data_IF_924435476506
#
_entry.id   IF_924435476506
#
_cell.length_a   1.000
_cell.length_b   1.000
_cell.length_c   1.000
_cell.angle_alpha   90.00
_cell.angle_beta   90.00
_cell.angle_gamma   90.00
#
_symmetry.space_group_name_H-M   'P 1'
#
loop_
_entity.id
_entity.type
_entity.pdbx_description
1 polymer ?
#
# COMPACT_ATOMS: atom_id res chain seq x y z
N UNK A 1 19.10 0.67 -14.50
CA UNK A 1 17.57 1.52 -14.28
C UNK A 1 17.59 2.00 -15.40
N UNK A 2 15.89 1.89 -15.68
CA UNK A 2 15.10 2.98 -16.62
C UNK A 2 15.29 4.25 -16.38
N UNK A 3 16.24 5.40 -17.22
CA UNK A 3 15.99 6.63 -16.58
C UNK A 3 14.26 7.18 -17.05
N UNK A 4 13.93 8.03 -16.03
CA UNK A 4 12.45 8.43 -16.40
C UNK A 4 12.75 9.53 -17.37
N UNK A 5 12.12 9.51 -18.74
CA UNK A 5 11.92 10.38 -19.99
C UNK A 5 10.91 11.21 -19.65
N UNK A 6 10.34 12.00 -19.08
CA UNK A 6 8.87 12.90 -19.03
C UNK A 6 8.19 12.95 -20.28
N UNK A 7 9.31 13.08 -21.52
CA UNK A 7 8.90 13.10 -23.11
C UNK A 7 8.39 12.01 -23.48
N UNK A 8 8.68 11.01 -23.09
CA UNK A 8 7.98 9.95 -23.39
C UNK A 8 6.38 9.90 -23.32
N UNK A 9 5.86 10.72 -22.11
CA UNK A 9 4.34 10.85 -21.60
C UNK A 9 3.66 11.56 -22.31
N UNK A 10 4.58 12.84 -23.13
CA UNK A 10 3.91 14.39 -23.37
C UNK A 10 3.42 13.91 -24.78
N UNK A 11 1.89 13.61 -24.79
CA UNK A 11 1.59 13.68 -26.37
C UNK A 11 1.29 15.18 -26.59
N UNK A 12 1.53 15.49 -27.75
CA UNK A 12 1.37 17.03 -28.16
C UNK A 12 0.15 17.05 -28.95
N UNK A 13 -0.78 17.62 -28.22
CA UNK A 13 -1.98 17.45 -28.61
C UNK A 13 -2.44 19.22 -28.93
N UNK A 14 -3.08 19.13 -30.03
CA UNK A 14 -3.53 21.15 -30.60
C UNK A 14 -4.02 21.40 -29.45
N UNK A 15 -3.91 22.52 -28.58
CA UNK A 15 -4.94 23.15 -28.09
C UNK A 15 -6.80 23.07 -28.62
N UNK A 16 -6.95 22.81 -29.63
CA UNK A 16 -8.23 22.83 -30.03
C UNK A 16 -8.83 21.36 -29.69
N UNK A 17 -7.92 20.53 -29.43
CA UNK A 17 -8.47 18.98 -29.27
C UNK A 17 -8.53 19.37 -27.64
N UNK A 18 -7.68 19.71 -26.82
CA UNK A 18 -7.79 20.18 -25.21
C UNK A 18 -8.81 20.60 -25.13
N UNK A 19 -9.55 21.77 -26.04
CA UNK A 19 -11.04 22.60 -25.37
C UNK A 19 -12.22 21.69 -25.54
N UNK A 20 -11.61 20.60 -26.68
CA UNK A 20 -13.25 19.91 -26.98
C UNK A 20 -13.24 18.53 -25.87
N UNK A 21 -12.18 18.09 -25.56
CA UNK A 21 -12.56 16.95 -24.45
C UNK A 21 -13.14 17.51 -23.32
N UNK A 22 -14.28 16.44 -22.98
CA UNK A 22 -15.45 16.54 -22.24
C UNK A 22 -14.52 16.57 -20.80
N UNK A 23 -14.94 17.27 -19.72
CA UNK A 23 -14.22 17.13 -18.35
C UNK A 23 -13.85 15.97 -17.72
N UNK A 24 -15.42 15.01 -17.77
CA UNK A 24 -15.22 13.71 -17.47
C UNK A 24 -14.42 12.65 -18.21
N UNK A 25 -13.50 13.25 -19.36
CA UNK A 25 -12.65 12.41 -19.82
C UNK A 25 -10.76 13.00 -19.56
N UNK A 26 -11.09 14.15 -18.77
CA UNK A 26 -9.61 14.68 -18.38
C UNK A 26 -8.92 13.97 -17.59
N UNK A 27 -8.03 13.57 -17.45
CA UNK A 27 -7.02 12.71 -16.82
C UNK A 27 -6.94 13.04 -15.54
N UNK A 28 -7.18 14.31 -15.07
CA UNK A 28 -7.43 15.06 -13.64
C UNK A 28 -8.77 15.53 -13.15
N UNK A 29 -9.55 15.16 -13.70
CA UNK A 29 -11.14 15.31 -13.33
C UNK A 29 -11.02 14.12 -12.26
N UNK A 30 -11.69 14.45 -11.26
CA UNK A 30 -12.31 13.52 -10.58
C UNK A 30 -13.94 13.61 -9.83
N UNK A 31 -14.51 13.37 -10.29
CA UNK A 31 -16.18 13.00 -10.28
C UNK A 31 -16.52 13.47 -8.71
N UNK A 32 -17.77 13.82 -8.16
CA UNK A 32 -18.00 13.77 -6.62
C UNK A 32 -18.19 12.22 -6.27
N UNK A 33 -18.43 11.20 -7.54
CA UNK A 33 -18.15 9.65 -6.76
C UNK A 33 -16.99 9.71 -6.36
N UNK A 34 -15.81 9.73 -6.99
CA UNK A 34 -14.35 9.32 -7.06
C UNK A 34 -14.12 10.24 -5.58
N UNK A 35 -14.31 11.52 -5.60
CA UNK A 35 -13.75 12.25 -4.35
C UNK A 35 -14.71 11.46 -2.98
N UNK A 36 -16.10 11.36 -3.34
CA UNK A 36 -16.43 10.41 -1.63
C UNK A 36 -15.71 9.24 -1.44
N UNK A 37 -15.63 8.09 -2.88
CA UNK A 37 -14.89 7.17 -2.43
C UNK A 37 -13.59 7.26 -1.70
N UNK A 38 -12.98 8.56 -2.27
CA UNK A 38 -11.33 8.38 -1.49
C UNK A 38 -11.58 8.96 -0.38
N UNK A 39 -12.68 9.82 0.08
CA UNK A 39 -12.62 10.02 1.84
C UNK A 39 -12.89 9.18 2.28
N UNK A 40 -13.90 8.05 1.69
CA UNK A 40 -14.09 6.64 2.36
C UNK A 40 -13.16 5.94 2.85
N UNK A 41 -12.44 5.88 1.88
CA UNK A 41 -10.60 5.42 1.68
C UNK A 41 -10.01 5.79 2.76
N UNK A 42 -9.66 7.45 2.52
CA UNK A 42 -8.81 8.00 3.84
C UNK A 42 -9.11 8.22 5.66
N UNK A 43 -10.72 7.99 5.44
CA UNK A 43 -11.22 7.50 6.93
C UNK A 43 -10.62 5.77 6.97
N UNK A 44 -11.02 4.77 6.56
CA UNK A 44 -10.71 3.70 6.60
C UNK A 44 -9.32 3.52 6.87
N UNK A 45 -8.37 3.96 6.09
CA UNK A 45 -7.04 3.86 6.77
C UNK A 45 -6.50 4.93 7.61
N UNK A 46 -6.89 6.20 8.25
CA UNK A 46 -6.56 6.59 9.36
C UNK A 46 -7.42 5.76 10.37
N UNK A 47 -8.24 5.08 10.53
CA UNK A 47 -8.86 4.55 11.54
C UNK A 47 -8.04 2.68 11.93
N UNK A 48 -7.41 2.23 10.76
CA UNK A 48 -6.56 0.97 10.67
C UNK A 48 -5.53 1.33 10.65
N UNK A 49 -4.61 2.39 10.44
CA UNK A 49 -3.26 2.48 10.24
C UNK A 49 -2.86 2.06 11.99
N UNK A 50 -3.48 2.96 12.91
CA UNK A 50 -3.08 3.20 14.05
C UNK A 50 -2.77 1.28 14.91
N UNK A 51 -3.87 0.45 14.76
CA UNK A 51 -3.77 -0.80 15.04
C UNK A 51 -3.07 -1.49 14.46
N UNK A 52 -2.68 -1.09 13.06
CA UNK A 52 -1.36 -2.06 12.16
C UNK A 52 0.47 -1.48 12.66
N UNK A 53 0.34 0.05 13.40
CA UNK A 53 1.42 0.07 13.69
C UNK A 53 1.71 -0.40 14.99
N UNK A 54 0.93 -0.54 16.22
CA UNK A 54 0.62 -1.04 17.35
C UNK A 54 1.34 -2.85 17.28
N UNK A 55 0.42 -3.53 16.21
CA UNK A 55 0.96 -4.47 15.68
C UNK A 55 2.49 -4.87 15.32
N UNK A 56 2.74 -3.99 14.21
CA UNK A 56 4.24 -3.66 13.69
C UNK A 56 4.97 -3.57 15.00
N UNK A 57 4.89 -2.94 16.07
CA UNK A 57 6.00 -2.60 17.19
C UNK A 57 5.91 -3.75 18.25
N UNK A 58 4.53 -4.65 18.26
CA UNK A 58 4.44 -5.89 19.35
C UNK A 58 5.06 -6.73 18.91
N UNK A 59 4.90 -7.44 17.48
CA UNK A 59 4.44 -8.43 16.78
C UNK A 59 6.27 -8.61 16.01
N UNK A 60 6.93 -7.81 15.55
CA UNK A 60 7.83 -8.04 14.45
C UNK A 60 8.97 -7.50 15.50
N UNK A 61 10.13 -8.30 14.52
CA UNK A 61 11.36 -8.02 15.05
C UNK A 61 12.02 -7.19 14.77
N UNK A 62 13.55 -6.15 15.57
CA UNK A 62 13.78 -4.84 15.06
C UNK A 62 13.83 -4.74 13.79
N UNK A 63 14.71 -5.65 13.15
CA UNK A 63 14.87 -5.81 11.76
C UNK A 63 13.92 -5.91 10.72
N UNK A 64 13.19 -6.41 11.13
CA UNK A 64 11.70 -6.93 10.09
C UNK A 64 11.01 -5.20 10.50
N UNK A 65 11.32 -4.99 11.16
CA UNK A 65 10.29 -3.71 11.64
C UNK A 65 10.42 -2.77 10.33
N UNK A 66 12.30 -2.63 11.00
CA UNK A 66 13.18 -1.67 9.79
C UNK A 66 12.67 -1.32 7.85
N UNK A 67 12.64 -2.91 7.82
CA UNK A 67 12.67 -3.62 6.69
C UNK A 67 11.18 -3.32 6.19
N UNK A 68 9.97 -3.21 6.96
CA UNK A 68 8.57 -2.83 6.46
C UNK A 68 8.35 -1.45 6.93
N UNK A 69 9.17 -0.51 7.64
CA UNK A 69 9.06 0.85 7.25
C UNK A 69 9.37 1.09 6.37
N UNK A 70 10.80 0.79 5.66
CA UNK A 70 11.78 1.18 4.22
C UNK A 70 10.38 0.76 3.03
N UNK A 71 10.03 0.23 3.22
CA UNK A 71 9.40 -0.67 1.92
C UNK A 71 8.10 -0.36 1.78
N UNK A 72 7.26 -0.49 2.85
CA UNK A 72 5.64 0.13 2.77
C UNK A 72 5.23 1.48 3.14
N UNK A 73 6.05 2.17 4.09
CA UNK A 73 6.17 3.47 4.59
C UNK A 73 6.29 4.47 3.47
N UNK A 74 8.06 4.14 3.25
CA UNK A 74 9.15 5.38 2.52
C UNK A 74 9.31 4.94 1.36
N UNK A 75 8.39 3.77 0.30
CA UNK A 75 8.01 3.29 -0.59
C UNK A 75 9.76 3.07 -1.49
N UNK A 76 10.41 2.61 -0.18
CA UNK A 76 11.82 2.56 -0.98
C UNK A 76 11.94 1.10 -1.57
N UNK A 77 12.96 0.69 -2.36
CA UNK A 77 12.42 -0.51 -3.56
C UNK A 77 13.33 -1.73 -2.43
N UNK A 78 13.22 -3.13 -2.79
CA UNK A 78 14.33 -3.74 -2.08
C UNK A 78 15.41 -4.19 -2.17
N UNK A 79 16.09 -3.62 -3.81
CA UNK A 79 17.54 -3.33 -3.47
C UNK A 79 17.88 -1.89 -2.79
N UNK A 80 17.40 -1.06 -2.84
CA UNK A 80 17.58 0.36 -2.05
C UNK A 80 17.64 -0.10 -0.65
N UNK A 81 16.82 -0.85 0.02
CA UNK A 81 17.10 -1.43 1.42
C UNK A 81 18.11 -2.11 1.70
N UNK A 82 18.32 -3.22 0.85
CA UNK A 82 19.08 -4.21 1.01
C UNK A 82 20.71 -3.29 0.80
N UNK A 83 21.36 -1.76 0.21
CA UNK A 83 22.23 -1.47 -0.10
C UNK A 83 22.00 -0.65 1.37
N UNK A 84 20.98 0.33 1.68
CA UNK A 84 20.79 1.20 3.09
C UNK A 84 21.33 -0.02 4.58
N UNK A 85 20.83 -1.40 4.70
CA UNK A 85 21.06 -2.12 5.62
C UNK A 85 21.90 -2.72 5.54
N UNK A 86 22.99 -3.01 4.41
CA UNK A 86 24.33 -4.19 4.08
C UNK A 86 23.45 -5.41 4.47
N UNK A 87 22.61 -5.36 3.30
CA UNK A 87 21.75 -7.06 2.88
C UNK A 87 21.67 -7.09 1.62
N UNK A 88 21.49 -8.50 1.46
CA UNK A 88 21.27 -8.91 0.18
C UNK A 88 19.60 -8.92 -0.10
N UNK A 89 19.41 -8.51 -1.46
CA UNK A 89 17.85 -8.17 -1.61
C UNK A 89 17.06 -9.64 -1.77
N UNK A 90 17.50 -10.67 -1.63
CA UNK A 90 16.79 -12.05 -1.28
C UNK A 90 16.58 -11.96 0.57
N UNK A 91 17.23 -11.45 1.02
CA UNK A 91 17.45 -11.56 2.66
C UNK A 91 16.00 -10.54 3.01
N UNK A 92 16.12 -9.04 2.49
CA UNK A 92 15.45 -8.25 2.60
C UNK A 92 13.53 -9.22 2.10
N UNK A 93 13.92 -9.45 1.19
CA UNK A 93 12.62 -10.17 0.47
C UNK A 93 11.98 -11.23 1.47
N UNK A 94 13.53 -11.83 2.24
CA UNK A 94 12.49 -13.44 2.98
C UNK A 94 12.33 -12.32 4.50
N UNK A 95 12.72 -11.42 5.16
CA UNK A 95 12.35 -10.14 5.56
C UNK A 95 10.60 -9.87 5.86
N UNK A 96 10.57 -9.58 4.57
CA UNK A 96 9.13 -9.14 4.60
C UNK A 96 7.99 -9.99 3.89
N UNK A 97 8.29 -11.32 3.62
CA UNK A 97 7.80 -12.30 2.82
C UNK A 97 7.76 -13.40 3.50
N UNK A 98 9.21 -13.79 3.71
CA UNK A 98 9.73 -15.22 4.52
C UNK A 98 10.22 -16.19 3.38
N UNK A 99 9.93 -17.37 3.59
CA UNK A 99 10.48 -18.76 2.28
C UNK A 99 10.11 -19.81 2.68
N UNK A 100 9.75 -20.45 1.24
CA UNK A 100 8.45 -21.25 1.13
C UNK A 100 9.62 -22.78 1.62
N UNK A 101 9.35 -23.25 2.80
CA UNK A 101 9.42 -24.86 3.22
C UNK A 101 8.49 -26.26 2.94
N UNK A 102 8.79 -26.88 2.42
CA UNK A 102 7.95 -28.19 2.15
C UNK A 102 6.64 -27.55 2.00
N UNK A 103 6.52 -26.54 0.40
CA UNK A 103 5.12 -26.28 0.14
C UNK A 103 4.47 -24.73 1.35
N UNK A 104 5.11 -24.57 2.08
CA UNK A 104 4.52 -23.63 3.17
C UNK A 104 5.30 -22.43 3.46
N UNK A 105 4.54 -21.16 3.22
CA UNK A 105 5.24 -20.48 3.87
C UNK A 105 5.91 -20.31 5.01
N UNK A 106 6.81 -19.97 5.75
CA UNK A 106 7.51 -19.64 6.55
C UNK A 106 7.90 -18.54 7.08
N UNK A 107 7.99 -17.79 8.28
CA UNK A 107 8.60 -16.68 8.50
C UNK A 107 7.69 -15.47 7.94
N UNK A 108 8.25 -14.36 8.04
CA UNK A 108 8.34 -12.83 6.85
C UNK A 108 7.17 -12.55 7.58
N UNK A 109 7.63 -10.88 8.15
CA UNK A 109 6.70 -9.89 8.58
C UNK A 109 5.29 -9.52 8.17
N UNK A 110 4.61 -10.12 6.92
CA UNK A 110 3.64 -10.01 6.72
C UNK A 110 3.14 -11.36 7.36
N UNK A 111 3.31 -12.31 7.21
CA UNK A 111 2.57 -13.74 7.60
C UNK A 111 2.62 -13.16 9.10
N UNK A 112 3.52 -12.63 9.78
CA UNK A 112 3.11 -12.28 11.41
C UNK A 112 2.32 -11.82 12.03
N UNK A 113 2.47 -10.61 10.63
CA UNK A 113 1.70 -9.34 10.76
C UNK A 113 0.10 -9.80 10.95
N UNK A 114 -0.48 -10.57 9.24
CA UNK A 114 -1.54 -11.51 9.47
C UNK A 114 -1.94 -12.31 10.23
N UNK A 115 -1.35 -13.47 10.74
CA UNK A 115 -1.42 -13.77 12.14
C UNK A 115 -1.83 -13.24 13.12
N UNK A 116 -1.08 -12.25 13.79
CA UNK A 116 -1.86 -11.30 14.83
C UNK A 116 -2.73 -10.34 14.75
N UNK A 117 -2.93 -10.03 13.35
CA UNK A 117 -4.68 -9.55 12.63
C UNK A 117 -5.75 -10.36 13.48
N UNK A 118 -5.30 -12.20 12.96
CA UNK A 118 -6.70 -12.62 13.44
C UNK A 118 -6.41 -13.06 14.55
N UNK A 119 -5.60 -12.89 15.30
CA UNK A 119 -5.44 -13.38 16.68
C UNK A 119 -6.14 -12.33 17.66
N UNK A 120 -5.65 -11.04 17.37
CA UNK A 120 -5.75 -9.86 18.64
C UNK A 120 -6.53 -8.37 17.67
N UNK A 121 -6.35 -8.66 16.63
CA UNK A 121 -7.22 -7.66 16.05
C UNK A 121 -8.08 -7.37 14.59
N UNK A 122 -8.65 -8.51 14.55
CA UNK A 122 -10.12 -8.68 13.79
C UNK A 122 -10.86 -8.50 14.35
N UNK A 123 -11.32 -8.17 15.48
CA UNK A 123 -12.94 -7.10 15.48
C UNK A 123 -13.03 -5.52 14.81
N UNK A 124 -11.50 -4.91 15.96
CA UNK A 124 -11.32 -3.54 15.08
C UNK A 124 -11.03 -3.56 13.17
N UNK A 125 -10.67 -4.47 12.53
CA UNK A 125 -10.63 -4.45 11.44
C UNK A 125 -11.38 -4.83 10.24
N UNK A 126 -11.76 -6.24 10.86
CA UNK A 126 -13.61 -6.09 10.29
C UNK A 126 -14.71 -5.39 10.75
N UNK A 127 -14.66 -4.53 11.47
CA UNK A 127 -15.63 -3.46 11.40
C UNK A 127 -15.03 -2.54 10.62
N UNK A 128 -14.10 -1.80 10.58
CA UNK A 128 -13.90 -0.73 9.81
C UNK A 128 -14.08 -1.66 8.27
N UNK A 129 -13.78 -2.86 8.13
CA UNK A 129 -13.83 -3.13 6.74
C UNK A 129 -15.38 -3.18 6.59
N UNK A 130 -16.09 -3.54 7.08
CA UNK A 130 -17.95 -3.76 6.96
C UNK A 130 -18.10 -2.00 6.61
N UNK A 131 -17.67 -1.12 7.23
CA UNK A 131 -18.20 0.37 7.36
C UNK A 131 -17.58 1.23 6.17
N UNK A 132 -16.40 0.47 6.18
CA UNK A 132 -16.04 0.40 3.91
C UNK A 132 -16.88 0.31 3.08
N UNK A 133 -17.07 -1.11 3.51
CA UNK A 133 -18.20 -1.61 2.19
C UNK A 133 -19.47 -0.97 2.16
N UNK A 134 -19.48 -0.40 3.11
CA UNK A 134 -21.08 -0.03 3.48
C UNK A 134 -21.25 1.18 2.86
N UNK A 135 -20.07 2.34 3.03
CA UNK A 135 -19.76 3.74 2.53
C UNK A 135 -19.76 3.71 1.02
N UNK A 136 -18.93 2.91 0.68
CA UNK A 136 -18.85 2.47 -0.86
C UNK A 136 -20.20 2.06 -1.72
N UNK A 137 -20.53 1.08 -0.84
CA UNK A 137 -22.06 0.93 -1.70
C UNK A 137 -23.18 2.54 -1.48
N UNK A 138 -22.83 2.96 -0.18
CA UNK A 138 -23.90 3.63 -0.95
C UNK A 138 -23.54 5.31 -1.73
N UNK A 139 -21.81 5.37 -1.85
CA UNK A 139 -21.60 6.47 -2.47
C UNK A 139 -21.53 5.86 -3.99
N UNK A 140 -21.93 4.53 -4.67
CA UNK A 140 -22.34 4.00 -6.10
C UNK A 140 -23.40 4.27 -6.74
#
# INVERSE_FOLDING_TARGET
MAQFNPDFWEVQTGSAYLENVPAERALWYETEEDREKRHVLEHFFRSVLPVVKDLIDAELTRRQRQVVQLYFFDGKTQEDIAAQLDLTQSTVSRHLFGTVRNGRKVGGALNKLRKAVERAAAEPIESALDELQTRFEAAA
#
